data_IF_588654119485
#
_entry.id   IF_588654119485
#
_cell.length_a   1.000
_cell.length_b   1.000
_cell.length_c   1.000
_cell.angle_alpha   90.00
_cell.angle_beta   90.00
_cell.angle_gamma   90.00
#
_symmetry.space_group_name_H-M   'P 1'
#
loop_
_entity.id
_entity.type
_entity.pdbx_description
1 polymer ?
#
# COMPACT_ATOMS: atom_id res chain seq x y z
N UNK A 1 -8.42 -12.75 13.16
CA UNK A 1 -8.46 -11.61 11.77
C UNK A 1 -9.40 -12.28 10.88
N UNK A 2 -9.23 -13.48 10.24
CA UNK A 2 -10.25 -13.95 9.51
C UNK A 2 -11.30 -14.17 9.54
N UNK A 3 -11.99 -14.55 10.94
CA UNK A 3 -13.59 -14.90 11.49
C UNK A 3 -14.04 -13.15 11.86
N UNK A 4 -13.18 -11.81 11.65
CA UNK A 4 -13.98 -10.82 11.63
C UNK A 4 -14.15 -10.02 10.38
N UNK A 5 -13.24 -10.48 9.61
CA UNK A 5 -13.31 -9.80 8.16
C UNK A 5 -15.05 -9.60 7.81
N UNK A 6 -16.08 -10.38 7.85
CA UNK A 6 -16.98 -10.46 7.40
C UNK A 6 -18.32 -9.99 7.95
N UNK A 7 -18.02 -9.83 9.57
CA UNK A 7 -18.71 -8.90 10.46
C UNK A 7 -18.14 -7.56 10.21
N UNK A 8 -17.18 -7.03 10.18
CA UNK A 8 -16.38 -6.17 10.02
C UNK A 8 -17.69 -5.37 8.68
N UNK A 9 -17.42 -5.96 7.33
CA UNK A 9 -18.27 -5.75 6.47
C UNK A 9 -19.60 -5.73 6.68
N UNK A 10 -20.47 -6.33 7.10
CA UNK A 10 -21.35 -6.28 7.58
C UNK A 10 -21.99 -4.65 8.90
N UNK A 11 -20.86 -4.73 9.13
CA UNK A 11 -20.62 -3.67 10.35
C UNK A 11 -21.09 -1.94 9.59
N UNK A 12 -19.61 -2.19 8.56
CA UNK A 12 -19.66 -1.00 7.58
C UNK A 12 -21.24 -0.66 7.01
N UNK A 13 -21.26 -1.95 6.28
CA UNK A 13 -22.85 -1.75 5.51
C UNK A 13 -24.02 -0.77 5.94
N UNK A 14 -24.18 -1.56 6.96
CA UNK A 14 -25.20 -0.88 7.89
C UNK A 14 -24.82 0.13 8.54
N UNK A 15 -24.02 0.65 9.09
CA UNK A 15 -23.51 1.78 9.81
C UNK A 15 -23.92 2.98 8.35
N UNK A 16 -23.56 2.54 6.88
CA UNK A 16 -23.52 3.41 5.94
C UNK A 16 -25.03 3.81 4.84
N UNK A 17 -26.39 2.79 5.89
CA UNK A 17 -27.34 2.60 5.03
C UNK A 17 -27.29 1.78 4.04
N UNK A 18 -26.48 0.88 3.72
CA UNK A 18 -25.73 0.06 2.46
C UNK A 18 -26.33 -1.68 2.87
N UNK A 19 -27.27 -2.28 1.71
CA UNK A 19 -26.77 -3.80 1.98
C UNK A 19 -25.50 -4.39 0.57
N UNK A 20 -25.29 -5.40 0.81
CA UNK A 20 -24.52 -5.80 -0.11
C UNK A 20 -25.42 -5.86 -1.35
N UNK A 21 -26.35 -5.66 -1.93
CA UNK A 21 -27.57 -5.42 -3.07
C UNK A 21 -26.32 -4.06 -3.72
N UNK A 22 -26.33 -3.42 -2.67
CA UNK A 22 -25.94 -1.77 -3.27
C UNK A 22 -24.66 -1.68 -3.80
N UNK A 23 -23.78 -2.59 -3.37
CA UNK A 23 -22.64 -2.78 -3.64
C UNK A 23 -22.12 -2.73 -5.54
N UNK A 24 -21.53 -2.05 -6.15
CA UNK A 24 -21.66 -1.91 -7.64
C UNK A 24 -20.13 -2.39 -7.78
N UNK A 25 -19.12 -2.52 -6.83
CA UNK A 25 -17.50 -3.46 -7.02
C UNK A 25 -17.26 -3.69 -5.38
N UNK A 26 -16.32 -4.30 -5.42
CA UNK A 26 -15.04 -4.81 -4.34
C UNK A 26 -13.59 -4.19 -4.39
N UNK A 27 -13.25 -3.38 -4.10
CA UNK A 27 -11.85 -3.05 -4.09
C UNK A 27 -11.21 -3.79 -3.26
N UNK A 28 -10.01 -4.36 -3.59
CA UNK A 28 -8.87 -5.81 -2.48
C UNK A 28 -7.33 -4.88 -2.67
N UNK A 29 -6.72 -5.03 -1.73
CA UNK A 29 -5.11 -5.08 -1.88
C UNK A 29 -4.17 -6.35 -2.14
N UNK A 30 -3.97 -6.28 -3.43
CA UNK A 30 -3.66 -7.34 -3.74
C UNK A 30 -2.27 -8.00 -3.49
N UNK A 31 -1.40 -7.20 -2.89
CA UNK A 31 -0.13 -7.28 -2.31
C UNK A 31 1.28 -6.57 -2.90
N UNK A 32 2.09 -6.61 -2.52
CA UNK A 32 3.19 -7.23 -1.46
C UNK A 32 2.12 -7.19 -0.23
N UNK A 33 2.24 -8.37 0.94
CA UNK A 33 1.80 -8.43 2.16
C UNK A 33 2.05 -9.48 2.91
N UNK A 34 1.18 -9.84 4.23
CA UNK A 34 1.13 -11.14 4.48
C UNK A 34 0.73 -11.84 3.83
N UNK A 35 1.21 -13.51 3.71
CA UNK A 35 0.89 -14.06 2.72
C UNK A 35 -0.91 -14.91 3.40
N UNK A 36 -0.95 -15.06 4.16
CA UNK A 36 -1.90 -15.70 4.67
C UNK A 36 -3.45 -14.50 4.76
N UNK A 37 -2.95 -13.27 5.23
CA UNK A 37 -3.67 -12.47 4.93
C UNK A 37 -4.69 -11.76 3.83
N UNK A 38 -3.53 -11.98 2.71
CA UNK A 38 -4.00 -11.82 1.30
C UNK A 38 -4.75 -12.69 0.94
N UNK A 39 -4.32 -14.06 1.14
CA UNK A 39 -5.56 -15.12 0.89
C UNK A 39 -6.58 -14.84 1.64
N UNK A 40 -6.18 -14.80 2.65
CA UNK A 40 -8.21 -14.86 3.44
C UNK A 40 -9.24 -13.51 2.33
N UNK A 41 -8.26 -12.38 2.67
CA UNK A 41 -8.57 -10.63 2.34
C UNK A 41 -9.16 -11.05 0.68
N UNK A 42 -8.54 -11.71 -0.46
CA UNK A 42 -8.65 -11.92 -1.93
C UNK A 42 -9.86 -12.66 -1.76
N UNK A 43 -10.40 -14.14 -1.04
CA UNK A 43 -10.62 -15.30 -1.16
C UNK A 43 -12.30 -14.60 -1.06
N UNK A 44 -12.02 -13.93 0.25
CA UNK A 44 -13.58 -13.31 0.49
C UNK A 44 -14.05 -12.30 -0.38
N UNK A 45 -13.32 -11.58 -0.85
CA UNK A 45 -13.77 -10.30 -2.15
C UNK A 45 -13.83 -11.13 -2.67
N UNK A 46 -13.16 -12.13 -3.37
CA UNK A 46 -13.67 -13.11 -4.61
C UNK A 46 -14.89 -13.84 -4.59
N UNK A 47 -15.23 -14.73 -3.37
CA UNK A 47 -16.55 -15.00 -2.72
C UNK A 47 -17.71 -14.03 -2.86
N UNK A 48 -17.92 -12.54 -2.72
CA UNK A 48 -18.42 -11.64 -2.71
C UNK A 48 -18.93 -11.19 -3.73
N UNK A 49 -17.66 -10.48 -4.68
CA UNK A 49 -17.59 -10.46 -6.14
C UNK A 49 -18.36 -11.57 -6.80
N UNK A 50 -18.16 -13.09 -6.85
CA UNK A 50 -19.20 -13.89 -7.70
C UNK A 50 -20.60 -13.79 -7.14
N UNK A 51 -21.05 -14.51 -5.95
CA UNK A 51 -22.39 -14.06 -5.27
C UNK A 51 -23.04 -12.95 -5.27
N UNK A 52 -22.67 -11.58 -6.13
CA UNK A 52 -23.19 -10.31 -6.16
C UNK A 52 -23.08 -10.10 -7.75
N UNK A 53 -22.40 -11.00 -8.35
CA UNK A 53 -22.37 -10.59 -9.86
C UNK A 53 -21.48 -9.47 -10.07
N UNK A 54 -20.89 -9.20 -9.00
CA UNK A 54 -20.15 -7.65 -9.38
C UNK A 54 -18.73 -7.39 -9.56
N UNK A 55 -17.69 -6.61 -10.18
CA UNK A 55 -16.53 -6.73 -10.38
C UNK A 55 -15.30 -6.96 -9.17
N UNK A 56 -14.45 -7.06 -9.07
CA UNK A 56 -13.21 -7.53 -8.20
C UNK A 56 -12.34 -6.52 -8.87
N UNK A 57 -11.68 -5.11 -8.10
CA UNK A 57 -10.52 -4.56 -8.41
C UNK A 57 -9.33 -4.48 -7.59
N UNK A 58 -7.94 -4.64 -7.80
CA UNK A 58 -7.15 -5.20 -7.24
C UNK A 58 -6.17 -3.97 -7.88
N UNK A 59 -5.56 -3.80 -5.89
CA UNK A 59 -4.43 -2.65 -6.00
C UNK A 59 -3.41 -2.83 -5.48
N UNK A 60 -2.40 -2.45 -5.62
CA UNK A 60 -1.34 -3.00 -5.34
C UNK A 60 -0.63 -2.01 -4.00
N UNK A 61 -0.33 -2.98 -3.02
CA UNK A 61 -0.46 -2.37 -1.35
C UNK A 61 0.81 -1.33 -1.09
N UNK A 62 1.85 -1.28 -1.92
CA UNK A 62 3.07 -0.28 -2.34
C UNK A 62 2.20 0.91 -2.51
N UNK A 63 1.14 0.85 -3.57
CA UNK A 63 0.54 2.20 -4.15
C UNK A 63 -0.26 2.43 -3.28
N UNK A 64 -1.35 1.67 -2.26
CA UNK A 64 -1.87 2.25 -0.95
C UNK A 64 -1.03 3.07 0.15
N UNK A 65 0.36 1.99 0.30
CA UNK A 65 0.88 2.76 1.26
C UNK A 65 1.32 4.11 1.28
N UNK A 66 2.10 4.47 -0.50
CA UNK A 66 2.35 6.18 -0.63
C UNK A 66 1.34 6.73 -1.06
N UNK A 67 0.14 6.34 -1.07
CA UNK A 67 -0.99 7.47 -1.20
C UNK A 67 -1.58 7.91 0.49
N UNK A 68 -0.99 6.79 1.35
CA UNK A 68 -1.77 7.24 2.55
C UNK A 68 -0.55 8.10 3.23
N UNK A 69 0.70 8.00 2.29
CA UNK A 69 1.72 9.27 3.34
C UNK A 69 1.25 10.50 2.88
N UNK A 70 1.06 10.15 1.34
CA UNK A 70 0.27 11.63 0.50
C UNK A 70 -0.56 12.21 0.79
N UNK A 71 -1.70 11.70 1.91
CA UNK A 71 -2.81 12.31 2.45
C UNK A 71 -2.55 13.36 3.97
N UNK A 72 -1.13 12.84 4.49
CA UNK A 72 -0.93 13.77 5.54
C UNK A 72 0.16 14.26 5.37
N UNK A 73 0.67 14.13 4.39
CA UNK A 73 2.15 14.96 4.29
C UNK A 73 2.72 15.76 3.24
N UNK A 74 3.17 16.88 3.02
CA UNK A 74 3.45 17.52 1.63
C UNK A 74 4.73 17.27 1.74
N UNK A 75 4.92 17.15 0.35
CA UNK A 75 6.32 16.64 -0.34
C UNK A 75 6.54 17.36 -0.89
N UNK A 76 8.19 17.84 -1.23
CA UNK A 76 8.40 18.67 -2.39
C UNK A 76 8.24 17.58 -3.81
N UNK A 77 8.73 18.75 -4.92
CA UNK A 77 8.27 18.37 -6.47
C UNK A 77 9.28 17.46 -6.75
N UNK A 78 10.48 17.37 -5.99
CA UNK A 78 11.58 16.46 -6.69
C UNK A 78 11.47 15.43 -5.81
N UNK A 79 10.86 15.33 -4.49
CA UNK A 79 11.03 14.36 -3.73
C UNK A 79 9.89 12.55 -4.19
N UNK A 80 11.46 11.84 -3.76
CA UNK A 80 10.91 10.41 -3.88
C UNK A 80 9.88 9.39 -2.88
N UNK A 81 8.84 9.20 -2.77
CA UNK A 81 8.23 8.19 -1.99
C UNK A 81 8.71 6.92 -2.72
N UNK A 82 9.51 6.31 -1.79
CA UNK A 82 9.88 4.55 -1.15
C UNK A 82 9.34 4.06 -0.31
N UNK A 83 7.70 3.45 -0.92
CA UNK A 83 6.99 2.30 -0.04
C UNK A 83 7.91 1.28 0.11
N UNK A 84 8.13 0.85 1.66
CA UNK A 84 8.07 -0.70 1.86
C UNK A 84 7.65 -1.62 3.07
N UNK A 85 7.29 -2.63 2.73
CA UNK A 85 6.83 -3.82 3.57
C UNK A 85 7.91 -4.85 3.60
N UNK A 86 8.28 -5.33 5.12
CA UNK A 86 8.99 -5.74 5.77
C UNK A 86 8.75 -7.67 5.11
N UNK A 87 9.84 -7.83 4.21
CA UNK A 87 10.10 -9.14 4.31
C UNK A 87 10.52 -10.04 4.95
N UNK A 88 10.94 -9.90 5.65
CA UNK A 88 11.79 -10.65 7.05
C UNK A 88 13.29 -10.47 6.45
N UNK A 89 14.01 -10.70 7.57
CA UNK A 89 15.82 -10.08 7.86
C UNK A 89 16.00 -9.44 7.16
N UNK A 90 16.76 -8.31 6.07
CA UNK A 90 16.98 -7.26 5.22
C UNK A 90 16.52 -7.65 4.19
N UNK A 91 15.19 -8.49 3.44
CA UNK A 91 14.52 -8.07 1.97
C UNK A 91 13.42 -7.03 2.58
N UNK A 92 12.88 -6.58 1.41
CA UNK A 92 11.70 -5.15 1.72
C UNK A 92 11.20 -5.96 0.36
N UNK A 93 9.54 -5.22 0.15
CA UNK A 93 8.51 -5.24 -0.91
C UNK A 93 9.04 -3.95 -1.17
N UNK A 94 9.33 -3.14 -2.24
CA UNK A 94 9.46 -2.39 -2.43
C UNK A 94 9.22 -1.57 -3.93
N UNK A 95 9.20 -0.41 -4.12
CA UNK A 95 8.55 0.44 -5.28
C UNK A 95 8.69 1.64 -5.21
N UNK A 96 9.24 2.80 -6.15
CA UNK A 96 9.44 3.90 -6.41
C UNK A 96 8.45 4.81 -7.02
N UNK A 97 8.05 5.84 -6.24
CA UNK A 97 6.87 6.88 -7.01
C UNK A 97 7.49 8.04 -6.80
N UNK A 98 7.18 8.95 -7.71
CA UNK A 98 7.13 10.40 -7.43
C UNK A 98 6.36 11.19 -6.86
N UNK A 99 6.52 12.73 -6.71
CA UNK A 99 5.26 13.69 -6.06
C UNK A 99 4.13 13.30 -6.54
N UNK A 100 3.69 13.29 -7.57
CA UNK A 100 2.67 13.08 -8.80
C UNK A 100 2.32 11.75 -8.38
N UNK A 101 2.62 11.02 -8.07
CA UNK A 101 2.52 9.60 -7.95
C UNK A 101 2.71 8.51 -9.25
N UNK A 102 3.50 9.02 -9.97
CA UNK A 102 4.12 8.35 -11.09
C UNK A 102 5.09 7.16 -10.16
N UNK A 103 4.89 6.30 -11.24
CA UNK A 103 5.90 4.97 -10.44
C UNK A 103 7.21 4.81 -11.52
N UNK A 104 8.00 4.83 -11.13
CA UNK A 104 9.58 5.68 -11.50
C UNK A 104 10.13 4.27 -11.20
N UNK A 105 9.70 3.04 -10.22
CA UNK A 105 10.28 1.78 -10.10
C UNK A 105 9.14 0.93 -9.96
N UNK A 106 9.29 -0.28 -10.30
CA UNK A 106 7.84 -1.26 -10.53
C UNK A 106 8.15 -1.86 -8.96
N UNK A 107 7.11 -2.49 -8.90
CA UNK A 107 7.16 -3.26 -7.22
C UNK A 107 7.97 -4.76 -7.35
N UNK A 108 9.60 -4.76 -6.88
CA UNK A 108 10.01 -5.66 -6.24
C UNK A 108 9.99 -6.05 -5.13
N UNK A 109 11.05 -7.71 -4.94
CA UNK A 109 11.80 -8.32 -3.70
C UNK A 109 13.28 -7.68 -3.57
N UNK A 110 13.66 -6.91 -2.66
CA UNK A 110 14.88 -6.12 -2.53
C UNK A 110 15.47 -6.76 -1.47
N UNK A 111 16.56 -7.49 -1.58
CA UNK A 111 18.05 -7.55 -0.50
C UNK A 111 18.14 -5.96 -0.36
N UNK A 112 18.43 -5.59 1.05
CA UNK A 112 18.95 -3.98 1.23
C UNK A 112 20.05 -4.28 1.47
N UNK A 113 21.11 -3.44 0.44
CA UNK A 113 22.42 -3.45 0.66
C UNK A 113 22.76 -1.95 0.99
N UNK A 114 23.76 -1.64 2.02
CA UNK A 114 24.86 0.09 1.37
C UNK A 114 24.25 1.04 -0.19
N UNK A 115 24.02 0.46 -0.47
CA UNK A 115 24.10 1.30 -1.88
C UNK A 115 22.89 0.91 -2.74
N UNK A 116 21.71 0.30 -2.05
CA UNK A 116 20.24 0.11 -2.60
C UNK A 116 19.79 1.07 -3.45
N UNK A 117 19.71 2.29 -2.83
CA UNK A 117 18.83 3.39 -3.31
C UNK A 117 20.22 4.87 -3.62
N UNK A 118 21.34 4.49 -3.68
CA UNK A 118 22.26 5.77 -3.84
C UNK A 118 21.80 6.61 -5.14
N UNK A 119 21.64 5.73 -6.34
CA UNK A 119 20.99 6.21 -7.43
C UNK A 119 20.24 7.64 -7.54
N UNK A 120 19.05 7.47 -6.54
CA UNK A 120 17.82 8.14 -5.79
C UNK A 120 18.08 9.35 -4.84
N UNK A 121 18.72 8.65 -3.84
CA UNK A 121 19.21 9.24 -2.61
C UNK A 121 20.54 10.20 -2.87
N UNK A 122 21.25 9.81 -4.09
CA UNK A 122 22.17 11.13 -4.62
C UNK A 122 21.76 12.61 -5.29
N UNK A 123 20.03 12.12 -5.46
CA UNK A 123 19.70 13.13 -6.39
C UNK A 123 18.72 13.83 -5.97
N UNK A 124 17.79 13.10 -5.04
CA UNK A 124 16.38 13.68 -4.69
C UNK A 124 16.64 13.03 -3.24
N UNK A 125 15.56 14.02 -2.66
CA UNK A 125 14.75 13.25 -1.43
C UNK A 125 14.37 11.95 -1.16
N UNK A 126 14.75 11.36 -0.50
CA UNK A 126 13.87 10.05 -0.59
C UNK A 126 13.00 10.05 0.68
N UNK A 127 11.46 9.31 0.56
CA UNK A 127 10.86 9.31 1.78
C UNK A 127 10.29 7.80 2.21
N UNK A 128 11.24 7.31 2.84
CA UNK A 128 11.09 5.69 2.93
C UNK A 128 9.82 5.58 4.58
N UNK A 129 8.73 4.47 3.83
CA UNK A 129 7.78 4.85 4.48
C UNK A 129 7.05 3.22 4.62
N UNK A 130 6.38 3.32 5.81
CA UNK A 130 6.09 1.20 6.15
C UNK A 130 6.76 0.67 6.77
N UNK A 131 6.47 -0.09 7.44
CA UNK A 131 7.37 -1.19 8.23
C UNK A 131 8.65 -1.70 7.72
N UNK A 132 8.89 -2.16 6.65
CA UNK A 132 10.06 -1.93 6.03
C UNK A 132 10.80 -1.15 6.06
N UNK A 133 10.64 -0.11 6.61
CA UNK A 133 11.71 1.54 6.70
C UNK A 133 12.24 1.45 7.79
N UNK A 134 11.86 0.83 8.87
CA UNK A 134 12.79 0.89 10.15
C UNK A 134 14.35 0.32 9.87
N UNK A 135 13.95 -1.07 9.17
CA UNK A 135 15.44 -1.70 9.25
C UNK A 135 16.65 -1.13 7.73
N UNK A 136 15.91 -0.09 7.25
CA UNK A 136 16.58 0.92 6.15
C UNK A 136 16.81 2.07 6.42
N UNK A 137 16.46 2.50 7.79
CA UNK A 137 17.20 3.93 8.76
C UNK A 137 18.36 3.78 9.04
N UNK A 138 18.91 2.34 9.15
CA UNK A 138 20.63 2.21 10.06
C UNK A 138 21.21 2.07 8.60
N UNK A 139 20.93 1.70 7.15
CA UNK A 139 21.96 1.72 5.98
C UNK A 139 21.33 3.01 5.35
N UNK A 140 20.58 4.01 4.94
CA UNK A 140 20.25 4.98 4.45
C UNK A 140 20.32 6.17 5.06
N UNK A 141 20.39 5.91 6.33
CA UNK A 141 20.17 7.70 6.76
C UNK A 141 21.08 8.89 6.27
N UNK A 142 20.42 9.98 6.08
CA UNK A 142 21.30 11.15 5.11
C UNK A 142 20.31 12.34 5.49
N UNK A 143 21.08 13.34 5.21
CA UNK A 143 20.38 14.45 5.79
C UNK A 143 19.06 14.65 4.52
N UNK A 144 18.99 14.39 3.49
CA UNK A 144 18.15 14.27 2.74
C UNK A 144 16.80 13.07 2.37
N UNK A 145 17.03 12.29 3.75
CA UNK A 145 16.07 10.76 3.72
C UNK A 145 15.47 10.95 4.84
N UNK A 146 13.88 10.49 4.83
CA UNK A 146 13.08 10.71 5.88
C UNK A 146 12.29 9.23 6.13
N UNK A 147 12.52 8.63 7.48
CA UNK A 147 11.81 7.78 7.16
C UNK A 147 10.65 7.55 8.28
N UNK A 148 9.26 7.23 7.69
CA UNK A 148 8.03 6.89 8.47
C UNK A 148 7.82 5.48 8.57
N UNK A 149 7.77 4.61 9.60
CA UNK A 149 7.63 3.37 9.72
C UNK A 149 5.98 2.74 10.24
N UNK A 150 5.72 4.02 11.16
CA UNK A 150 4.42 3.59 11.55
C UNK A 150 3.16 3.92 10.32
N UNK A 151 3.74 4.24 9.02
CA UNK A 151 2.74 4.22 8.06
C UNK A 151 1.75 2.87 7.58
N UNK A 152 0.89 2.62 7.44
CA UNK A 152 0.06 1.13 7.17
C UNK A 152 -0.86 1.81 5.88
N UNK A 153 -1.38 1.01 4.94
CA UNK A 153 -1.88 0.84 3.78
C UNK A 153 -3.34 0.63 4.08
N UNK A 154 -4.29 2.02 3.83
CA UNK A 154 -5.54 2.26 4.95
C UNK A 154 -6.78 2.21 3.46
N UNK A 155 -8.01 1.27 3.44
CA UNK A 155 -8.85 0.74 2.71
C UNK A 155 -9.54 2.41 2.32
N UNK A 156 -9.59 3.50 3.11
CA UNK A 156 -10.25 4.77 2.76
C UNK A 156 -8.96 5.29 1.49
N UNK A 157 -8.25 4.72 1.30
CA UNK A 157 -7.31 5.66 0.26
C UNK A 157 -7.65 4.86 -1.19
N UNK A 158 -8.10 3.37 -0.81
CA UNK A 158 -8.53 2.56 -2.08
C UNK A 158 -9.73 3.56 -2.74
N UNK A 159 -10.34 4.07 -2.26
CA UNK A 159 -11.48 4.94 -3.24
C UNK A 159 -11.01 5.52 -3.69
N UNK A 160 -9.98 6.23 -3.79
CA UNK A 160 -9.04 7.04 -5.38
C UNK A 160 -8.81 6.35 -6.30
N UNK A 161 -8.10 5.24 -6.12
CA UNK A 161 -7.79 4.27 -6.87
C UNK A 161 -9.00 3.56 -7.87
N UNK A 162 -9.92 3.16 -7.29
CA UNK A 162 -11.53 2.64 -7.90
C UNK A 162 -12.17 3.67 -8.69
N UNK A 163 -11.99 5.46 -8.06
CA UNK A 163 -12.67 6.37 -9.22
C UNK A 163 -11.96 6.39 -10.62
N UNK A 164 -10.88 6.00 -10.37
CA UNK A 164 -9.90 5.86 -11.60
C UNK A 164 -10.24 4.77 -12.69
N UNK A 165 -10.60 3.76 -11.98
CA UNK A 165 -10.68 2.60 -12.64
C UNK A 165 -12.51 2.55 -13.36
N UNK A 166 -13.60 3.07 -13.22
CA UNK A 166 -14.41 3.56 -13.14
C UNK A 166 -14.67 4.54 -14.78
#
# INVERSE_FOLDING_TARGET
HAEKLHVFIEEILSKSDKEFKDLNAIAVSKGPGSYTGLRIGVSACKGLCYGLNIPLIAIETLGILARTYLEENEIAEQDLLIPMIDARRMEVYTAIFDSKFNKIKETEALILQNNSFDEFINKSSCHFIGDGSEKSELLFKKENTKFSPIIYPSAKVMAKFVEQAF
#
